data_IF_705241891382
#
_entry.id   IF_705241891382
#
_cell.length_a   1.000
_cell.length_b   1.000
_cell.length_c   1.000
_cell.angle_alpha   90.00
_cell.angle_beta   90.00
_cell.angle_gamma   90.00
#
_symmetry.space_group_name_H-M   'P 1'
#
loop_
_entity.id
_entity.type
_entity.pdbx_description
1 polymer ?
#
# COMPACT_ATOMS: atom_id res chain seq x y z
N UNK A 1 4.83 7.92 8.24
CA UNK A 1 3.76 7.13 7.91
C UNK A 1 3.50 6.66 6.61
N UNK A 2 3.46 5.24 6.70
CA UNK A 2 3.67 4.29 5.61
C UNK A 2 1.93 4.09 5.25
N UNK A 3 1.57 4.20 3.68
CA UNK A 3 0.22 3.66 3.41
C UNK A 3 0.61 2.19 2.44
N UNK A 4 -0.08 1.39 2.75
CA UNK A 4 -0.79 0.54 2.14
C UNK A 4 -1.93 0.67 1.73
N UNK A 5 -2.13 0.61 0.55
CA UNK A 5 -3.49 0.68 -0.53
C UNK A 5 -3.47 -0.53 -1.29
N UNK A 6 -4.75 -1.55 -1.04
CA UNK A 6 -4.63 -2.47 -1.85
C UNK A 6 -5.91 -2.29 -3.09
N UNK A 7 -5.76 -2.66 -4.41
CA UNK A 7 -6.73 -1.89 -5.22
C UNK A 7 -6.02 -2.94 -6.67
N UNK A 8 -6.88 -3.66 -7.67
CA UNK A 8 -7.08 -3.86 -8.54
C UNK A 8 -6.39 -3.05 -9.72
N UNK A 9 -5.32 -3.39 -10.18
CA UNK A 9 -4.43 -2.45 -11.17
C UNK A 9 -3.68 -2.94 -11.78
N UNK A 10 -4.10 -2.27 -13.52
CA UNK A 10 -3.72 -2.38 -14.81
C UNK A 10 -1.99 -1.96 -14.79
N UNK A 11 -2.16 -1.03 -13.75
CA UNK A 11 -0.86 0.32 -14.12
C UNK A 11 0.57 -0.97 -13.64
N UNK A 12 1.97 -0.29 -13.83
CA UNK A 12 2.91 -0.91 -13.18
C UNK A 12 3.40 -0.27 -12.13
N UNK A 13 3.55 -1.29 -11.31
CA UNK A 13 3.60 -0.41 -9.42
C UNK A 13 4.29 0.80 -9.20
N UNK A 14 5.38 0.72 -9.84
CA UNK A 14 6.03 2.33 -9.61
C UNK A 14 5.01 3.43 -10.44
N UNK A 15 4.17 3.38 -10.50
CA UNK A 15 2.99 4.35 -11.30
C UNK A 15 1.93 4.44 -11.05
N UNK A 16 1.54 3.10 -9.78
CA UNK A 16 -0.07 3.09 -9.20
C UNK A 16 0.00 4.29 -7.86
N UNK A 17 1.17 4.59 -7.51
CA UNK A 17 1.10 5.36 -5.90
C UNK A 17 0.74 7.34 -6.50
N UNK A 18 1.07 7.39 -7.83
CA UNK A 18 1.45 8.69 -8.39
C UNK A 18 -0.01 9.61 -7.96
N UNK A 19 -1.27 9.09 -8.48
CA UNK A 19 -2.70 9.53 -8.07
C UNK A 19 -2.76 10.13 -6.60
N UNK A 20 -2.18 8.92 -5.33
CA UNK A 20 -2.87 9.50 -3.91
C UNK A 20 -1.64 9.98 -3.55
N UNK A 21 -0.02 10.09 -4.25
CA UNK A 21 0.85 11.14 -3.95
C UNK A 21 0.08 12.36 -4.15
N UNK A 22 0.08 12.68 -5.18
CA UNK A 22 -0.57 14.06 -5.54
C UNK A 22 -2.09 14.60 -4.85
N UNK A 23 -2.71 13.91 -4.70
CA UNK A 23 -4.09 14.21 -3.52
C UNK A 23 -3.43 14.16 -1.91
N UNK A 24 -2.50 13.75 -1.34
CA UNK A 24 -2.16 13.57 -0.07
C UNK A 24 -1.22 14.79 -0.37
N UNK A 25 -0.83 15.06 -1.58
CA UNK A 25 0.29 16.28 -1.02
C UNK A 25 0.16 17.26 0.20
N UNK A 26 0.94 18.34 0.76
CA UNK A 26 0.71 18.95 1.72
C UNK A 26 0.13 18.22 2.67
N UNK A 27 -0.65 17.14 2.92
CA UNK A 27 -1.48 16.84 4.45
C UNK A 27 0.12 16.12 4.97
N UNK A 28 -0.24 16.68 6.27
CA UNK A 28 1.07 16.03 7.41
C UNK A 28 0.63 15.30 8.01
N UNK A 29 1.11 14.00 8.93
CA UNK A 29 2.68 14.06 8.26
C UNK A 29 3.39 13.46 6.70
N UNK A 30 4.05 13.75 6.76
CA UNK A 30 5.02 12.82 5.30
C UNK A 30 4.76 11.65 5.49
N UNK A 31 3.87 11.02 3.91
CA UNK A 31 3.86 9.58 4.09
C UNK A 31 4.66 9.12 2.47
N UNK A 32 4.74 7.65 3.15
CA UNK A 32 5.29 6.81 2.12
C UNK A 32 3.98 6.06 1.10
N UNK A 33 3.51 6.32 0.08
CA UNK A 33 1.86 6.01 -0.41
C UNK A 33 2.66 4.48 -1.23
N UNK A 34 2.50 2.81 -0.98
CA UNK A 34 2.69 1.73 -1.88
C UNK A 34 1.07 1.69 -2.10
N UNK A 35 1.00 0.61 -3.26
CA UNK A 35 -0.42 0.11 -3.80
C UNK A 35 0.30 -1.00 -4.70
N UNK A 36 -1.15 -1.70 -3.95
CA UNK A 36 -0.54 -3.62 -4.33
C UNK A 36 -1.56 -3.83 -4.86
N UNK A 37 -1.71 -5.08 -5.39
CA UNK A 37 -3.06 -5.81 -6.12
C UNK A 37 -3.21 -7.14 -4.93
N UNK A 38 -4.73 -7.35 -4.87
CA UNK A 38 -4.78 -8.15 -4.29
C UNK A 38 -4.28 -9.57 -4.49
N UNK A 39 -3.97 -10.10 -5.99
CA UNK A 39 -3.02 -11.26 -6.09
C UNK A 39 -1.15 -11.26 -5.30
N UNK A 40 -0.70 -9.99 -5.65
CA UNK A 40 0.63 -9.29 -5.19
C UNK A 40 0.50 -9.79 -3.44
N UNK A 41 -0.24 -9.04 -3.26
CA UNK A 41 -0.84 -8.99 -1.43
C UNK A 41 -0.58 -11.05 -1.06
N UNK A 42 -1.54 -11.79 -1.60
CA UNK A 42 -1.07 -13.10 -1.57
C UNK A 42 -0.07 -13.48 -1.75
N UNK A 43 0.49 -13.15 -2.56
CA UNK A 43 1.59 -13.62 -3.18
C UNK A 43 2.86 -13.68 -2.11
N UNK A 44 2.50 -12.63 -1.27
CA UNK A 44 3.30 -11.93 -0.70
C UNK A 44 3.08 -12.06 0.75
N UNK A 45 2.73 -12.39 1.24
CA UNK A 45 1.82 -12.49 2.81
C UNK A 45 2.22 -13.51 3.51
N UNK A 46 2.53 -14.61 2.51
CA UNK A 46 4.11 -15.83 3.37
C UNK A 46 5.49 -15.61 3.12
N UNK A 47 6.12 -14.54 2.85
CA UNK A 47 7.22 -14.21 2.76
C UNK A 47 7.71 -13.60 3.79
N UNK A 48 8.39 -14.27 5.06
CA UNK A 48 8.87 -13.52 6.23
C UNK A 48 9.40 -12.02 5.94
N UNK A 49 9.47 -11.12 6.63
CA UNK A 49 10.34 -10.43 6.49
C UNK A 49 9.48 -9.15 5.56
N UNK A 50 9.07 -9.75 4.76
CA UNK A 50 8.63 -8.77 3.59
C UNK A 50 7.51 -7.82 4.29
N UNK A 51 8.09 -6.27 3.31
CA UNK A 51 6.53 -4.91 4.01
C UNK A 51 5.26 -5.34 4.53
N UNK A 52 4.74 -6.42 3.20
CA UNK A 52 3.31 -6.88 3.33
C UNK A 52 2.89 -7.68 4.79
N UNK A 53 4.05 -8.99 4.89
CA UNK A 53 3.49 -9.63 6.09
C UNK A 53 3.74 -8.07 7.31
N UNK A 54 4.80 -7.54 7.23
CA UNK A 54 4.75 -6.53 8.65
C UNK A 54 3.36 -5.55 8.71
N UNK A 55 3.11 -5.52 7.64
CA UNK A 55 2.07 -4.46 7.53
C UNK A 55 0.56 -5.25 8.10
N UNK A 56 0.29 -6.02 7.67
CA UNK A 56 -0.37 -7.46 7.54
C UNK A 56 -0.25 -7.63 9.08
N UNK A 57 0.51 -7.87 9.79
CA UNK A 57 0.46 -8.31 11.29
C UNK A 57 0.91 -7.35 12.29
N UNK A 58 0.83 -5.97 12.49
CA UNK A 58 1.21 -4.91 13.14
C UNK A 58 0.13 -3.39 12.41
N UNK A 59 -0.01 -3.45 11.02
CA UNK A 59 -0.93 -2.05 10.58
C UNK A 59 -2.28 -2.10 11.00
N UNK A 60 -2.50 -0.72 10.87
CA UNK A 60 -4.32 -0.64 11.28
C UNK A 60 -4.95 -0.13 9.96
N UNK A 61 -6.00 -1.38 10.23
CA UNK A 61 -7.25 -0.98 8.99
C UNK A 61 -7.34 0.43 9.46
N UNK A 62 -7.41 1.40 8.27
CA UNK A 62 -7.85 2.01 8.37
C UNK A 62 -9.29 2.26 7.33
N UNK A 63 -9.25 1.73 6.49
CA UNK A 63 -10.67 1.73 5.80
C UNK A 63 -11.00 -0.03 5.02
N UNK A 64 -12.12 -0.42 4.46
CA UNK A 64 -12.03 -1.51 4.11
C UNK A 64 -14.22 -1.55 3.22
N UNK A 65 -13.62 -2.10 2.31
CA UNK A 65 -14.90 -1.83 1.36
C UNK A 65 -14.88 -2.86 0.36
#
# INVERSE_FOLDING_TARGET
>A
MDLLIIEESNLPRYRRSGRYRRVLCGVFPAKDIVVWTPQEVEEWKAVPNAFISTVLAEGKLLYER
#
